data_IF_005721301017
#
_entry.id   IF_005721301017
#
_cell.length_a   1.000
_cell.length_b   1.000
_cell.length_c   1.000
_cell.angle_alpha   90.00
_cell.angle_beta   90.00
_cell.angle_gamma   90.00
#
_symmetry.space_group_name_H-M   'P 1'
#
loop_
_entity.id
_entity.type
_entity.pdbx_description
1 polymer ?
#
# COMPACT_ATOMS: atom_id res chain seq x y z
N UNK A 1 -24.98 12.05 6.13
CA UNK A 1 -25.40 11.28 6.78
C UNK A 1 -24.08 10.20 7.00
N UNK A 2 -23.93 9.32 7.76
CA UNK A 2 -22.89 8.20 7.33
C UNK A 2 -23.42 6.72 7.40
N UNK A 3 -23.30 5.90 6.20
CA UNK A 3 -24.23 4.56 5.63
C UNK A 3 -22.87 3.54 6.03
N UNK A 4 -23.48 2.71 6.40
CA UNK A 4 -22.67 1.21 6.69
C UNK A 4 -22.49 0.86 5.72
N UNK A 5 -21.40 0.76 5.36
CA UNK A 5 -21.25 0.00 3.94
C UNK A 5 -20.37 -1.23 4.36
N UNK A 6 -21.44 -2.42 3.95
CA UNK A 6 -20.65 -3.70 4.45
C UNK A 6 -20.10 -4.11 2.81
N UNK A 7 -18.40 -3.19 2.86
CA UNK A 7 -17.45 -3.69 2.23
C UNK A 7 -17.72 -5.00 1.48
N UNK A 8 -17.95 -5.54 0.28
CA UNK A 8 -18.82 -7.13 0.12
C UNK A 8 -17.21 -7.61 -0.30
N UNK A 9 -15.97 -7.13 -0.21
CA UNK A 9 -14.92 -7.56 -1.48
C UNK A 9 -13.61 -7.28 -0.81
N UNK A 10 -12.41 -7.73 -0.69
CA UNK A 10 -11.22 -7.49 -0.41
C UNK A 10 -10.69 -6.23 0.26
N UNK A 11 -10.26 -5.73 0.65
CA UNK A 11 -9.65 -4.26 0.86
C UNK A 11 -8.38 -4.27 0.22
N UNK A 12 -7.80 -3.06 -0.55
CA UNK A 12 -6.28 -3.38 -0.81
C UNK A 12 -5.64 -2.73 0.24
N UNK A 13 -3.83 -3.45 0.47
CA UNK A 13 -3.21 -2.61 1.63
C UNK A 13 -2.01 -1.88 0.59
N UNK A 14 -1.87 -0.93 1.16
CA UNK A 14 -0.77 0.45 1.54
C UNK A 14 0.04 -0.21 2.46
N UNK A 15 1.29 -0.57 2.22
CA UNK A 15 1.99 -0.93 3.66
C UNK A 15 3.36 0.62 3.17
N UNK A 16 3.72 1.38 3.70
CA UNK A 16 4.32 2.35 4.86
C UNK A 16 5.64 2.13 5.46
N UNK A 17 6.71 3.02 4.99
CA UNK A 17 7.62 2.60 6.34
C UNK A 17 8.76 2.06 5.50
N UNK A 18 9.91 2.36 6.22
CA UNK A 18 11.42 1.56 6.38
C UNK A 18 10.84 0.37 6.21
N UNK A 19 11.68 -0.39 4.91
CA UNK A 19 11.88 -1.85 4.39
C UNK A 19 10.17 -2.08 3.80
N UNK A 20 9.45 -1.79 3.14
CA UNK A 20 8.35 -2.25 2.96
C UNK A 20 8.28 -2.92 2.00
N UNK A 21 9.10 -2.52 1.63
CA UNK A 21 9.53 -3.36 -0.41
C UNK A 21 9.82 -4.95 -0.21
N UNK A 22 10.25 -4.88 0.86
CA UNK A 22 10.55 -6.56 1.37
C UNK A 22 9.96 -6.96 2.05
N UNK A 23 8.85 -6.32 3.02
CA UNK A 23 7.78 -6.69 3.41
C UNK A 23 6.84 -7.30 2.14
N UNK A 24 6.60 -6.39 1.77
CA UNK A 24 5.29 -7.06 0.37
C UNK A 24 6.00 -8.15 -0.35
N UNK A 25 7.53 -8.42 -1.26
CA UNK A 25 7.84 -9.14 -1.41
C UNK A 25 7.61 -10.87 -0.83
N UNK A 26 8.32 -10.26 0.81
CA UNK A 26 7.89 -11.49 1.49
C UNK A 26 6.27 -11.65 1.78
N UNK A 27 5.76 -11.24 2.07
CA UNK A 27 3.73 -11.27 2.01
C UNK A 27 3.46 -12.19 0.51
N UNK A 28 3.87 -11.46 -0.37
CA UNK A 28 3.33 -12.24 -1.69
C UNK A 28 4.00 -14.08 -1.66
N UNK A 29 5.47 -14.15 -1.57
CA UNK A 29 6.04 -15.84 -1.70
C UNK A 29 5.10 -16.06 -0.22
N UNK A 30 5.42 -15.87 0.72
CA UNK A 30 4.74 -16.37 2.11
C UNK A 30 3.20 -16.64 1.99
N UNK A 31 2.38 -15.82 1.78
CA UNK A 31 1.01 -15.77 1.39
C UNK A 31 0.59 -15.77 0.19
N UNK A 32 0.62 -16.34 -0.77
CA UNK A 32 0.32 -16.17 -2.43
C UNK A 32 -1.45 -15.89 -2.22
N UNK A 33 -1.99 -16.66 -1.60
CA UNK A 33 -3.38 -16.84 -1.36
C UNK A 33 -4.12 -15.53 -0.74
N UNK A 34 -3.52 -14.85 0.20
CA UNK A 34 -4.13 -13.66 1.00
C UNK A 34 -3.19 -12.39 0.33
N UNK A 35 -2.38 -12.40 -0.24
CA UNK A 35 -1.98 -10.96 -0.79
C UNK A 35 -1.31 -11.56 -1.89
N UNK A 36 -1.31 -10.32 -3.06
CA UNK A 36 -0.77 -10.24 -4.55
C UNK A 36 -0.60 -8.77 -4.91
N UNK A 37 0.59 -8.48 -5.26
CA UNK A 37 0.74 -7.44 -6.03
C UNK A 37 -0.15 -6.68 -6.94
N UNK A 38 -0.51 -5.77 -6.88
CA UNK A 38 -1.10 -4.94 -7.98
C UNK A 38 -0.58 -5.07 -9.35
N UNK A 39 -0.80 -5.27 -10.51
CA UNK A 39 0.33 -4.66 -11.84
C UNK A 39 -0.36 -3.50 -12.05
N UNK A 40 0.77 -2.73 -12.41
CA UNK A 40 1.33 -1.32 -12.68
C UNK A 40 1.15 -1.53 -14.53
N UNK A 41 0.67 -1.22 -15.12
CA UNK A 41 0.45 -1.11 -16.64
C UNK A 41 1.57 -0.14 -16.75
N UNK A 42 2.12 -0.12 -17.96
CA UNK A 42 3.03 0.66 -19.00
C UNK A 42 2.54 1.04 -20.20
N UNK A 43 2.41 2.90 -19.73
CA UNK A 43 1.28 3.11 -20.61
C UNK A 43 2.15 4.15 -21.24
N UNK A 44 2.28 4.57 -22.40
CA UNK A 44 2.83 5.38 -23.38
C UNK A 44 1.74 6.61 -23.68
N UNK A 45 2.08 7.90 -23.30
CA UNK A 45 0.87 8.72 -23.08
C UNK A 45 0.90 10.13 -22.75
N UNK A 46 0.55 10.98 -23.07
CA UNK A 46 0.23 12.39 -22.37
C UNK A 46 0.18 12.64 -20.75
N UNK A 47 -0.03 14.00 -20.71
CA UNK A 47 -0.82 13.91 -19.34
C UNK A 47 -1.56 14.23 -19.51
N UNK A 48 -2.25 14.78 -20.19
CA UNK A 48 -3.89 14.66 -20.83
C UNK A 48 -4.73 13.81 -20.83
N UNK A 49 -4.00 12.14 -21.09
CA UNK A 49 -4.60 10.97 -21.25
C UNK A 49 -4.68 10.24 -19.62
N UNK A 50 -3.90 10.48 -19.11
CA UNK A 50 -3.82 10.15 -17.80
C UNK A 50 -4.89 10.88 -16.81
N UNK A 51 -4.83 12.14 -16.98
CA UNK A 51 -5.29 13.18 -16.15
C UNK A 51 -7.06 12.89 -16.53
N UNK A 52 -7.13 12.30 -17.84
CA UNK A 52 -8.43 11.59 -18.38
C UNK A 52 -9.34 10.89 -18.33
N UNK A 53 -8.30 9.31 -17.44
CA UNK A 53 -8.22 8.41 -16.92
C UNK A 53 -8.22 8.51 -15.87
N UNK A 54 -7.84 9.68 -14.50
CA UNK A 54 -8.09 9.35 -13.52
C UNK A 54 -9.82 10.21 -13.28
N UNK A 55 -10.22 11.20 -14.04
CA UNK A 55 -11.32 11.99 -14.41
C UNK A 55 -12.37 10.87 -14.22
N UNK A 56 -11.88 9.92 -14.97
CA UNK A 56 -13.12 8.79 -15.47
C UNK A 56 -12.61 7.59 -14.43
N UNK A 57 -12.03 7.92 -13.05
CA UNK A 57 -11.58 6.64 -12.70
C UNK A 57 -11.77 5.50 -13.43
N UNK A 58 -10.83 5.50 -14.22
CA UNK A 58 -10.50 4.33 -14.88
C UNK A 58 -9.00 3.99 -14.38
N UNK A 59 -8.34 5.06 -14.02
CA UNK A 59 -6.88 5.13 -13.39
C UNK A 59 -6.95 5.34 -11.88
N UNK A 60 -6.39 4.82 -11.25
CA UNK A 60 -6.45 4.75 -9.60
C UNK A 60 -5.27 5.91 -8.97
N UNK A 61 -3.33 5.38 -9.55
CA UNK A 61 -2.47 6.39 -9.57
C UNK A 61 -1.04 6.28 -11.17
N UNK A 62 -0.15 6.97 -11.08
CA UNK A 62 0.40 6.80 -12.40
C UNK A 62 2.06 7.42 -11.16
N UNK A 63 2.60 6.97 -11.87
CA UNK A 63 4.04 7.25 -11.58
C UNK A 63 4.96 7.48 -13.06
N UNK A 64 5.66 8.61 -12.96
CA UNK A 64 6.53 9.02 -14.38
C UNK A 64 8.02 7.85 -14.43
N UNK A 65 8.32 7.36 -15.50
CA UNK A 65 9.55 5.85 -15.48
C UNK A 65 10.04 6.65 -16.84
N UNK A 66 10.95 7.66 -16.71
CA UNK A 66 12.13 8.21 -17.98
C UNK A 66 10.86 8.74 -19.03
N UNK A 67 10.90 7.57 -20.21
CA UNK A 67 9.91 7.96 -21.36
C UNK A 67 8.20 7.39 -21.05
N UNK A 68 7.87 6.91 -20.59
CA UNK A 68 6.69 6.43 -20.10
C UNK A 68 6.20 5.85 -19.12
N UNK A 69 4.71 6.11 -18.09
CA UNK A 69 4.01 5.94 -17.17
C UNK A 69 3.86 4.59 -16.59
N UNK A 70 4.41 4.39 -16.00
CA UNK A 70 3.12 3.43 -14.92
C UNK A 70 1.93 3.37 -14.20
N UNK A 71 1.37 2.79 -14.78
CA UNK A 71 -0.51 3.25 -14.66
C UNK A 71 -0.96 2.09 -13.57
N UNK A 72 -1.49 2.57 -12.40
CA UNK A 72 -2.29 1.51 -11.67
C UNK A 72 -3.90 1.69 -12.24
N UNK A 73 -4.65 0.63 -12.82
CA UNK A 73 -5.95 0.88 -13.57
C UNK A 73 -6.39 0.61 -11.80
N UNK A 74 -7.82 0.65 -12.02
CA UNK A 74 -9.16 0.13 -11.53
C UNK A 74 -9.31 -1.16 -11.93
N UNK A 75 -8.66 -1.44 -13.35
CA UNK A 75 -9.58 -2.74 -14.27
C UNK A 75 -8.63 -4.28 -13.32
N UNK A 76 -7.06 -3.80 -13.34
CA UNK A 76 -6.35 -4.38 -12.63
C UNK A 76 -6.35 -4.85 -10.66
N UNK A 77 -7.17 -3.56 -10.28
CA UNK A 77 -7.52 -3.81 -8.63
C UNK A 77 -8.26 -4.41 -8.66
N UNK A 78 -9.32 -4.32 -9.19
CA UNK A 78 -10.72 -5.37 -9.52
C UNK A 78 -10.61 -6.90 -10.16
N UNK A 79 -9.52 -6.88 -10.54
CA UNK A 79 -8.79 -8.10 -10.89
C UNK A 79 -8.63 -8.97 -9.95
N UNK A 80 -6.91 -8.94 -9.16
CA UNK A 80 -6.95 -9.14 -7.80
C UNK A 80 -8.19 -9.28 -6.86
N UNK A 81 -8.96 -8.66 -6.37
CA UNK A 81 -10.03 -8.90 -5.76
C UNK A 81 -10.75 -10.06 -5.88
N UNK A 82 -11.22 -9.76 -7.17
CA UNK A 82 -12.95 -10.30 -7.35
C UNK A 82 -12.35 -11.81 -8.18
N UNK A 83 -11.18 -12.51 -8.69
CA UNK A 83 -11.06 -13.40 -9.71
C UNK A 83 -9.92 -13.83 -8.86
N UNK A 84 -8.52 -13.14 -8.45
CA UNK A 84 -7.51 -13.97 -7.09
C UNK A 84 -8.38 -14.08 -5.79
N UNK A 85 -9.15 -13.40 -5.37
CA UNK A 85 -9.15 -13.38 -4.28
C UNK A 85 -8.63 -13.03 -2.97
N UNK A 86 -7.98 -12.02 -3.72
CA UNK A 86 -6.39 -11.58 -2.39
C UNK A 86 -7.05 -10.37 -1.96
N UNK A 87 -6.32 -9.83 -0.81
CA UNK A 87 -5.94 -8.44 -0.81
C UNK A 87 -4.84 -7.91 -1.65
N UNK A 88 -5.09 -6.92 -2.63
CA UNK A 88 -4.00 -6.74 -3.46
C UNK A 88 -3.24 -5.82 -2.50
N UNK A 89 -1.79 -5.73 -2.66
CA UNK A 89 -0.99 -4.63 -2.17
C UNK A 89 -0.63 -3.41 -3.28
N UNK A 90 -0.77 -2.09 -2.89
CA UNK A 90 -0.49 -1.36 -3.80
C UNK A 90 0.73 -0.35 -3.26
N UNK A 91 1.80 -0.37 -4.55
CA UNK A 91 2.62 0.47 -4.63
C UNK A 91 2.18 2.31 -5.13
N UNK A 92 1.78 2.49 -4.00
CA UNK A 92 0.92 3.85 -4.68
C UNK A 92 1.48 5.56 -3.06
N UNK A 93 1.36 6.55 -3.22
CA UNK A 93 1.85 7.53 -1.94
C UNK A 93 0.36 7.41 -1.39
N UNK A 94 0.54 7.88 0.07
CA UNK A 94 -0.48 7.72 0.37
C UNK A 94 -1.28 9.17 -0.27
N UNK A 95 -0.92 9.94 -0.46
CA UNK A 95 -1.70 11.23 -1.25
C UNK A 95 -3.06 10.76 -2.29
N UNK A 96 -3.08 9.45 -2.60
CA UNK A 96 -3.90 8.55 -3.51
C UNK A 96 -4.49 7.94 -2.57
N UNK A 97 -4.87 7.87 -1.50
CA UNK A 97 -6.31 7.22 -0.54
C UNK A 97 -7.28 7.89 -0.78
N UNK A 98 -7.47 9.39 -0.86
CA UNK A 98 -8.19 9.99 -1.27
C UNK A 98 -9.04 10.06 -2.41
N UNK A 99 -7.97 10.10 -3.36
CA UNK A 99 -8.94 9.65 -4.50
C UNK A 99 -9.43 7.97 -4.91
N UNK A 100 -8.57 6.65 -3.80
CA UNK A 100 -9.29 5.27 -3.87
C UNK A 100 -10.58 5.87 -3.43
N UNK A 101 -10.77 6.24 -2.24
CA UNK A 101 -11.88 6.24 -1.89
C UNK A 101 -12.95 7.37 -2.71
N UNK A 102 -13.26 8.52 -3.39
CA UNK A 102 -13.80 8.45 -4.69
C UNK A 102 -13.98 7.45 -5.39
N UNK A 103 -13.56 6.09 -5.65
CA UNK A 103 -13.75 5.44 -6.39
C UNK A 103 -14.11 4.53 -5.48
N UNK A 104 -14.58 4.28 -4.32
CA UNK A 104 -14.81 3.39 -3.37
C UNK A 104 -14.36 2.34 -2.97
N UNK A 105 -13.22 2.58 -3.22
CA UNK A 105 -12.52 1.87 -2.46
C UNK A 105 -10.98 2.21 -1.45
N UNK A 106 -11.09 1.70 -0.32
CA UNK A 106 -11.29 2.04 0.68
C UNK A 106 -9.63 1.02 1.77
N UNK A 107 -8.58 1.46 1.24
CA UNK A 107 -7.50 0.56 1.27
C UNK A 107 -7.20 0.66 2.73
N UNK A 108 -6.71 -0.64 3.12
CA UNK A 108 -5.87 -1.00 4.79
C UNK A 108 -4.76 -0.09 4.80
N UNK A 109 -4.25 0.80 5.41
CA UNK A 109 -3.06 1.47 5.13
C UNK A 109 -2.37 0.93 6.90
N UNK A 110 -1.09 0.69 6.38
CA UNK A 110 -0.20 -0.34 7.61
C UNK A 110 1.10 0.55 7.40
N UNK A 111 1.27 1.30 8.54
CA UNK A 111 2.87 1.66 8.77
C UNK A 111 3.85 1.60 9.78
N UNK A 112 4.84 0.70 9.15
CA UNK A 112 6.10 0.07 9.74
C UNK A 112 7.23 1.30 10.55
N UNK A 113 6.66 1.19 11.87
CA UNK A 113 7.92 1.87 12.60
C UNK A 113 8.69 0.95 13.28
N UNK A 114 9.66 1.72 12.58
CA UNK A 114 11.17 1.37 13.47
C UNK A 114 11.73 2.76 14.30
N UNK A 115 12.28 2.41 15.78
CA UNK A 115 12.24 3.24 17.01
C UNK A 115 13.61 4.42 16.60
N UNK A 116 14.65 3.76 15.82
CA UNK A 116 16.40 4.14 15.28
C UNK A 116 16.74 3.59 13.84
N UNK A 117 17.38 4.51 13.38
CA UNK A 117 18.02 3.59 12.53
C UNK A 117 18.80 2.71 12.49
N UNK A 118 19.44 2.63 13.49
CA UNK A 118 20.11 1.23 13.34
C UNK A 118 19.45 0.14 13.92
N UNK A 119 18.20 0.26 14.16
CA UNK A 119 16.90 -0.91 13.90
C UNK A 119 16.66 -1.55 12.14
N UNK A 120 16.94 -0.35 12.01
CA UNK A 120 16.38 -0.53 10.52
C UNK A 120 17.74 -1.65 9.61
N UNK A 121 19.20 -1.07 10.09
CA UNK A 121 20.10 -1.37 9.32
C UNK A 121 20.72 -2.78 10.33
N UNK A 122 19.70 -3.06 11.04
CA UNK A 122 19.69 -4.36 11.65
C UNK A 122 19.56 -6.01 11.38
N UNK A 123 18.27 -4.90 10.67
CA UNK A 123 17.38 -6.17 10.28
C UNK A 123 17.88 -7.02 8.62
N UNK A 124 17.85 -8.18 8.72
CA UNK A 124 18.40 -9.06 7.64
C UNK A 124 17.66 -10.08 7.11
N UNK A 125 18.17 -10.06 6.07
CA UNK A 125 16.91 -11.51 4.76
C UNK A 125 18.12 -11.89 4.31
N UNK A 126 18.28 -13.40 4.56
CA UNK A 126 18.95 -13.62 3.13
C UNK A 126 18.52 -13.87 1.43
N UNK A 127 16.94 -13.39 1.49
CA UNK A 127 16.58 -13.46 -0.13
C UNK A 127 16.24 -12.00 -0.56
N UNK A 128 15.59 -11.14 0.42
CA UNK A 128 15.26 -9.79 0.49
C UNK A 128 15.86 -8.67 0.46
N UNK A 129 16.87 -9.24 1.59
CA UNK A 129 17.96 -7.89 2.02
C UNK A 129 19.28 -8.25 1.79
N UNK A 130 19.67 -8.34 0.40
CA UNK A 130 21.12 -9.03 0.54
C UNK A 130 22.04 -8.40 0.76
N UNK A 131 21.76 -7.25 0.38
CA UNK A 131 22.61 -6.04 0.58
C UNK A 131 22.32 -5.65 1.78
N UNK A 132 23.43 -5.15 2.87
CA UNK A 132 23.50 -4.20 3.96
C UNK A 132 22.84 -2.65 3.75
N UNK A 133 21.91 -2.45 4.37
CA UNK A 133 21.45 -1.12 4.34
C UNK A 133 22.52 0.20 4.69
N UNK A 134 23.14 0.97 3.87
CA UNK A 134 23.89 1.91 4.40
C UNK A 134 23.22 2.71 5.71
N UNK A 135 24.67 3.04 6.17
CA UNK A 135 23.89 4.37 7.08
C UNK A 135 23.24 5.77 6.30
N UNK A 136 23.43 6.21 5.50
CA UNK A 136 22.56 7.21 4.49
C UNK A 136 21.29 6.73 4.28
N UNK A 137 21.34 5.48 3.63
CA UNK A 137 19.85 4.79 3.23
C UNK A 137 19.01 4.92 4.25
N UNK A 138 19.46 4.07 5.69
CA UNK A 138 19.06 4.21 6.67
C UNK A 138 18.30 5.45 7.48
N UNK A 139 19.08 6.29 6.97
CA UNK A 139 18.49 7.61 7.71
C UNK A 139 17.69 8.04 6.54
N UNK A 140 17.68 7.96 5.39
CA UNK A 140 16.44 8.86 4.71
C UNK A 140 15.28 8.07 5.20
N UNK A 141 15.82 6.34 5.17
CA UNK A 141 14.03 5.76 5.56
C UNK A 141 13.70 6.14 6.82
N UNK A 142 14.23 6.30 7.67
CA UNK A 142 13.72 6.96 9.04
C UNK A 142 13.76 8.34 8.55
N UNK A 143 13.69 9.28 8.46
CA UNK A 143 13.52 10.46 8.61
C UNK A 143 12.06 10.62 7.22
N UNK A 144 11.96 10.05 5.94
CA UNK A 144 11.06 9.69 5.34
C UNK A 144 9.92 8.76 5.86
N UNK A 145 9.90 8.10 7.15
CA UNK A 145 9.19 7.45 8.49
C UNK A 145 8.02 8.39 9.12
N UNK A 146 9.49 9.47 9.76
CA UNK A 146 8.82 10.19 10.56
C UNK A 146 7.82 11.50 9.86
N UNK A 147 8.35 11.71 8.85
CA UNK A 147 7.21 12.66 7.57
C UNK A 147 5.89 12.01 7.92
N UNK A 148 6.03 10.37 6.96
CA UNK A 148 4.73 9.72 7.15
C UNK A 148 3.78 10.42 7.86
N UNK A 149 4.29 9.39 8.86
CA UNK A 149 3.48 9.68 10.46
C UNK A 149 3.07 10.80 10.94
N UNK A 150 4.05 12.20 10.57
CA UNK A 150 3.57 13.27 10.58
C UNK A 150 2.49 13.87 10.09
N UNK A 151 2.81 13.48 8.23
CA UNK A 151 1.54 13.89 7.51
C UNK A 151 0.73 13.28 7.09
N UNK A 152 0.14 12.29 7.50
CA UNK A 152 -1.00 10.94 7.17
C UNK A 152 -1.38 10.22 8.01
N UNK A 153 -0.77 10.54 9.67
CA UNK A 153 -1.21 10.14 10.74
C UNK A 153 -2.91 9.43 10.59
N UNK A 154 -3.67 10.44 9.97
CA UNK A 154 -5.04 10.65 10.12
C UNK A 154 -5.55 9.20 8.89
N UNK A 155 -4.54 9.13 8.22
CA UNK A 155 -4.69 7.70 6.92
C UNK A 155 -4.62 6.60 7.41
N UNK A 156 -3.28 6.52 8.77
CA UNK A 156 -3.17 5.01 9.41
C UNK A 156 -4.14 4.09 9.70
N UNK A 157 -4.42 3.35 9.34
CA UNK A 157 -5.29 2.14 9.81
C UNK A 157 -4.53 1.48 11.47
N UNK A 158 -3.34 1.20 11.11
CA UNK A 158 -2.29 0.14 12.09
C UNK A 158 -1.18 0.78 11.89
N UNK A 159 -0.43 0.74 12.90
CA UNK A 159 1.05 0.87 13.18
C UNK A 159 1.92 -0.57 13.84
N UNK A 160 2.58 -1.19 12.90
CA UNK A 160 3.35 -2.14 13.35
C UNK A 160 4.82 -1.96 13.89
N UNK A 161 5.34 -2.52 14.65
CA UNK A 161 6.68 -2.47 14.70
C UNK A 161 7.95 -3.54 14.27
N UNK A 162 9.15 -2.38 13.17
CA UNK A 162 9.78 -2.69 12.71
C UNK A 162 10.73 -3.58 13.34
N UNK A 163 10.63 -5.10 12.71
CA UNK A 163 11.44 -6.18 13.53
C UNK A 163 12.57 -6.67 11.93
N UNK A 164 12.30 -7.83 12.47
CA UNK A 164 12.54 -9.23 11.22
C UNK A 164 11.25 -9.48 10.53
N UNK A 165 11.77 -9.55 8.91
CA UNK A 165 10.73 -9.45 8.23
C UNK A 165 9.73 -10.48 8.46
N UNK A 166 9.83 -11.63 8.97
CA UNK A 166 8.70 -12.84 9.42
C UNK A 166 7.47 -11.88 10.27
N UNK A 167 8.59 -11.59 11.04
CA UNK A 167 7.57 -10.89 12.31
C UNK A 167 6.57 -9.95 11.91
N UNK A 168 7.20 -9.03 10.39
CA UNK A 168 6.50 -7.14 10.10
C UNK A 168 5.71 -8.16 9.19
N UNK A 169 6.19 -9.37 8.60
CA UNK A 169 4.83 -10.14 7.64
C UNK A 169 3.35 -10.68 8.12
N UNK A 170 3.70 -11.38 9.63
CA UNK A 170 3.04 -11.65 10.35
C UNK A 170 2.04 -10.60 11.37
N UNK A 171 2.55 -9.53 11.51
CA UNK A 171 1.85 -8.35 12.03
C UNK A 171 1.15 -7.41 10.70
N UNK A 172 1.82 -7.38 9.64
CA UNK A 172 0.25 -7.30 8.18
C UNK A 172 -0.67 -7.48 8.13
N UNK A 173 -0.30 -9.38 8.51
CA UNK A 173 -1.60 -10.11 8.35
C UNK A 173 -2.52 -10.02 9.42
N UNK A 174 -2.05 -9.83 10.54
CA UNK A 174 -3.22 -9.93 11.59
C UNK A 174 -3.96 -8.26 11.07
N UNK A 175 -3.17 -7.01 11.21
CA UNK A 175 -3.73 -5.87 11.20
C UNK A 175 -4.60 -5.93 10.31
N UNK A 176 -4.47 -6.61 9.06
CA UNK A 176 -5.29 -6.61 7.41
C UNK A 176 -6.74 -7.48 8.17
N UNK A 177 -6.60 -8.73 8.88
CA UNK A 177 -7.45 -9.39 9.29
C UNK A 177 -8.31 -8.92 10.00
N UNK A 178 -8.16 -7.78 11.03
CA UNK A 178 -8.54 -6.89 12.03
C UNK A 178 -9.12 -5.91 11.57
N UNK A 179 -8.82 -5.29 10.89
CA UNK A 179 -9.27 -4.09 9.73
C UNK A 179 -10.32 -4.33 8.88
N UNK A 180 -10.10 -5.53 8.09
CA UNK A 180 -11.15 -5.92 7.09
C UNK A 180 -12.59 -6.44 7.88
N UNK A 181 -12.26 -6.53 8.92
CA UNK A 181 -13.77 -7.42 10.01
C UNK A 181 -14.27 -5.94 10.41
N UNK A 182 -13.77 -5.07 10.24
CA UNK A 182 -14.88 -3.44 10.68
C UNK A 182 -15.43 -2.89 9.84
N UNK A 183 -16.65 -2.34 10.03
CA UNK A 183 -17.93 -1.70 9.16
C UNK A 183 -17.17 -0.41 8.69
N UNK A 184 -17.07 -0.02 7.93
CA UNK A 184 -16.65 1.26 6.87
C UNK A 184 -18.28 2.16 7.22
N UNK A 185 -17.62 3.21 7.58
CA UNK A 185 -18.64 4.21 8.05
C UNK A 185 -18.30 5.28 6.38
N UNK A 186 -19.10 5.64 5.60
CA UNK A 186 -18.87 5.84 4.03
C UNK A 186 -20.07 6.93 4.26
N UNK A 187 -19.38 8.82 3.63
CA UNK A 187 -20.31 9.84 3.64
C UNK A 187 -21.54 9.47 2.88
N UNK A 188 -22.58 9.45 3.03
CA UNK A 188 -23.78 9.54 1.84
C UNK A 188 -23.80 10.23 0.81
N UNK A 189 -22.79 11.03 0.65
CA UNK A 189 -22.76 11.92 -0.94
C UNK A 189 -22.10 11.06 -1.73
N UNK A 190 -21.24 10.07 -1.82
CA UNK A 190 -20.82 9.35 -2.87
C UNK A 190 -21.64 8.63 -3.99
N UNK A 191 -22.87 8.43 -3.24
CA UNK A 191 -24.24 7.53 -3.88
C UNK A 191 -24.63 8.18 -5.07
#
# INVERSE_FOLDING_TARGET
MKVLYEYPSLRPVILVGPLQEAVVDKLEQDFPHQFQRCPSQRLRGSLQTLDKGLQDLSLLDFRRRGTHFEVLTLESLRYIINHQLCHALLDVSLSAVERLNRCEIFPIVIFIKFKTTKQIREVKDSTYLTEKVTTKAAKEMYEHALKIESEYKHLINAVIPGSNLAYMCTQVKMCVDNEQSKALWVPSGSI
#
